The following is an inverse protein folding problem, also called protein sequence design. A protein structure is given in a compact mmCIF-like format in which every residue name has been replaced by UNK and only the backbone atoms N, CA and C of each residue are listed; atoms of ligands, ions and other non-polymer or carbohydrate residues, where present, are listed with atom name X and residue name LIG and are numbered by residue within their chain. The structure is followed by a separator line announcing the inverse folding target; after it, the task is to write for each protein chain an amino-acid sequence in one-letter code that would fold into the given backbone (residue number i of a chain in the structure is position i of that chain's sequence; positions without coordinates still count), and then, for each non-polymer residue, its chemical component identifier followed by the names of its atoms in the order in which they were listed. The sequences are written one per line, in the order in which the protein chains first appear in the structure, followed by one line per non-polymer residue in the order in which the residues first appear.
data_IF_240383306007
#
_entry.id   IF_240383306007
#
_cell.length_a   1.000
_cell.length_b   1.000
_cell.length_c   1.000
_cell.angle_alpha   90.00
_cell.angle_beta   90.00
_cell.angle_gamma   90.00
#
_symmetry.space_group_name_H-M   'P 1'
#
loop_
_entity.id
_entity.type
_entity.pdbx_description
1 polymer ?
#
# COMPACT_ATOMS: atom_id res chain seq x y z
N UNK A 1 10.10 -13.95 -0.44
CA UNK A 1 10.76 -12.89 0.15
C UNK A 1 11.33 -11.79 -0.93
N UNK A 2 11.34 -10.50 -0.37
CA UNK A 2 11.66 -9.33 -0.97
C UNK A 2 12.87 -9.20 -0.72
N UNK A 3 14.05 -8.75 -1.35
CA UNK A 3 15.64 -7.53 -1.02
C UNK A 3 15.56 -6.76 -1.73
N UNK A 4 16.46 -6.10 -1.35
CA UNK A 4 16.82 -4.28 -2.22
C UNK A 4 18.83 -4.96 -2.08
N UNK A 5 19.07 -4.73 -3.67
CA UNK A 5 20.38 -4.58 -3.62
C UNK A 5 21.32 -3.94 -4.04
N UNK A 6 22.35 -3.51 -4.01
CA UNK A 6 22.67 -2.43 -4.87
C UNK A 6 23.05 -2.62 -6.30
N UNK A 7 23.66 -4.05 -6.72
CA UNK A 7 24.24 -4.48 -8.03
C UNK A 7 23.58 -6.11 -8.08
N UNK A 8 23.03 -6.62 -9.31
CA UNK A 8 23.12 -7.77 -9.60
C UNK A 8 24.54 -8.01 -10.51
N UNK A 9 25.42 -8.81 -10.35
CA UNK A 9 26.47 -9.42 -10.71
C UNK A 9 26.07 -10.68 -11.79
N UNK A 10 25.00 -11.39 -11.24
CA UNK A 10 24.77 -13.12 -12.07
C UNK A 10 23.28 -12.61 -12.59
N UNK A 11 23.13 -13.39 -13.24
CA UNK A 11 21.63 -14.02 -13.82
C UNK A 11 20.64 -14.32 -13.23
N UNK A 12 19.51 -13.81 -12.78
CA UNK A 12 18.35 -14.22 -11.77
C UNK A 12 17.72 -15.78 -12.06
N UNK A 13 18.03 -16.62 -11.01
CA UNK A 13 17.61 -17.89 -11.53
C UNK A 13 15.87 -17.73 -11.87
N UNK A 14 14.90 -19.02 -12.21
CA UNK A 14 13.59 -18.27 -12.86
C UNK A 14 12.98 -18.36 -11.66
N UNK A 15 12.72 -18.57 -10.64
CA UNK A 15 12.43 -18.41 -9.40
C UNK A 15 12.86 -17.04 -8.29
N UNK A 16 13.37 -16.16 -9.00
CA UNK A 16 14.06 -14.81 -8.65
C UNK A 16 13.43 -13.96 -9.97
N UNK A 17 13.24 -12.87 -9.30
CA UNK A 17 12.73 -12.09 -10.46
C UNK A 17 13.02 -9.91 -9.61
N UNK A 18 13.59 -9.64 -10.87
CA UNK A 18 13.66 -7.78 -10.36
C UNK A 18 12.34 -7.45 -10.84
N UNK A 19 11.85 -6.61 -9.57
CA UNK A 19 10.24 -6.21 -9.55
C UNK A 19 10.61 -4.63 -10.04
N UNK A 20 11.42 -4.16 -9.29
CA UNK A 20 12.17 -2.67 -9.26
C UNK A 20 13.32 -2.50 -9.84
N UNK A 21 13.85 -1.63 -10.63
CA UNK A 21 14.93 -1.03 -10.48
C UNK A 21 15.23 0.78 -10.44
N UNK A 22 15.95 1.31 -9.57
CA UNK A 22 16.09 2.68 -8.98
C UNK A 22 17.34 3.02 -9.19
N UNK A 23 17.79 4.44 -9.01
CA UNK A 23 18.83 4.34 -9.22
C UNK A 23 20.08 4.27 -8.08
N UNK A 24 19.47 3.29 -6.84
CA UNK A 24 20.75 3.49 -6.10
C UNK A 24 20.56 1.84 -5.48
N UNK A 25 19.11 1.71 -6.01
CA UNK A 25 18.50 0.24 -5.33
C UNK A 25 17.70 -0.80 -6.42
N UNK A 26 17.95 -2.27 -6.15
CA UNK A 26 16.87 -3.37 -6.83
C UNK A 26 16.24 -3.98 -5.90
N UNK A 27 15.04 -3.73 -6.53
CA UNK A 27 14.22 -4.62 -5.82
C UNK A 27 14.27 -5.98 -6.60
N UNK A 28 14.53 -7.03 -5.75
CA UNK A 28 14.10 -8.64 -6.03
C UNK A 28 13.12 -9.43 -5.04
N UNK A 29 12.50 -9.75 -5.74
CA UNK A 29 11.42 -10.69 -4.95
C UNK A 29 11.75 -12.04 -5.48
N UNK A 30 12.10 -13.33 -4.37
CA UNK A 30 12.15 -14.28 -4.46
C UNK A 30 11.17 -15.39 -4.06
N UNK A 31 11.16 -16.40 -4.74
CA UNK A 31 10.46 -17.24 -4.19
C UNK A 31 11.13 -17.74 -3.09
N UNK A 32 10.93 -17.89 -1.95
CA UNK A 32 11.61 -18.26 -0.43
C UNK A 32 10.61 -19.88 -0.56
N UNK A 33 10.37 -19.97 -0.84
CA UNK A 33 9.63 -21.48 -0.88
C UNK A 33 10.64 -22.78 -1.11
N UNK A 34 11.25 -22.15 -2.31
CA UNK A 34 12.20 -22.67 -3.30
C UNK A 34 13.74 -23.59 -2.41
N UNK A 35 13.59 -24.56 -2.34
CA UNK A 35 14.66 -25.31 -1.72
C UNK A 35 16.11 -24.33 -1.72
N UNK A 36 16.66 -24.09 -2.53
CA UNK A 36 17.59 -23.23 -3.17
C UNK A 36 17.94 -21.28 -2.99
N UNK A 37 17.00 -21.38 -1.94
CA UNK A 37 16.46 -19.69 -2.42
C UNK A 37 17.75 -19.23 -1.22
N UNK A 38 18.07 -20.43 -0.02
CA UNK A 38 19.22 -19.50 0.95
C UNK A 38 21.04 -19.11 -0.13
N UNK A 39 20.98 -20.18 -0.79
CA UNK A 39 22.14 -19.99 -1.95
C UNK A 39 22.47 -18.53 -2.89
N UNK A 40 21.14 -18.64 -3.22
CA UNK A 40 21.02 -17.23 -3.50
C UNK A 40 21.23 -15.90 -3.06
N UNK A 41 20.56 -15.58 -1.87
CA UNK A 41 21.16 -14.79 -0.81
C UNK A 41 22.79 -15.49 -0.06
N UNK A 42 23.31 -16.11 0.03
CA UNK A 42 24.73 -16.12 0.06
C UNK A 42 25.26 -15.56 -1.09
N UNK A 43 25.11 -16.02 -2.50
CA UNK A 43 25.77 -15.15 -3.24
C UNK A 43 25.18 -13.56 -3.60
N UNK A 44 24.02 -13.78 -3.13
CA UNK A 44 24.08 -11.89 -3.02
C UNK A 44 24.41 -11.23 -1.66
N UNK A 45 25.01 -12.09 -0.72
CA UNK A 45 25.15 -11.21 0.65
C UNK A 45 25.77 -9.67 0.69
N UNK A 46 26.70 -9.77 -0.37
CA UNK A 46 27.40 -8.43 -0.73
C UNK A 46 26.99 -7.59 -1.36
N UNK A 47 26.18 -7.96 -1.97
CA UNK A 47 25.05 -6.81 -2.88
C UNK A 47 23.63 -6.66 -1.91
N UNK A 48 23.76 -7.01 -1.38
CA UNK A 48 22.26 -6.81 -0.65
C UNK A 48 22.44 -5.73 0.67
N UNK A 49 22.07 -4.46 0.56
CA UNK A 49 22.25 -3.33 1.22
C UNK A 49 21.86 -3.62 3.17
N UNK A 50 22.33 -3.72 3.66
CA UNK A 50 22.58 -4.71 5.15
C UNK A 50 21.22 -3.08 5.62
N UNK A 51 20.29 -4.48 6.59
CA UNK A 51 19.31 -4.03 7.28
C UNK A 51 18.06 -3.76 6.31
N UNK A 52 17.97 -3.93 5.13
CA UNK A 52 17.13 -3.88 3.91
C UNK A 52 16.23 -5.30 3.40
N UNK A 53 15.93 -5.78 4.54
CA UNK A 53 15.28 -7.36 4.24
C UNK A 53 13.94 -6.62 3.89
N UNK A 54 13.40 -7.07 2.82
CA UNK A 54 11.92 -6.36 2.30
C UNK A 54 11.05 -7.63 2.66
N UNK A 55 10.28 -7.05 3.42
CA UNK A 55 9.04 -8.21 4.22
C UNK A 55 8.00 -7.84 2.81
N UNK A 56 7.90 -8.92 2.18
CA UNK A 56 6.51 -8.73 1.36
C UNK A 56 5.29 -7.65 1.77
N UNK A 57 4.58 -7.07 0.95
CA UNK A 57 3.29 -6.11 1.47
C UNK A 57 2.54 -6.64 1.98
N UNK A 58 2.43 -8.12 1.40
CA UNK A 58 1.02 -9.45 2.11
C UNK A 58 1.94 -9.77 3.33
N UNK A 59 3.03 -9.86 3.49
CA UNK A 59 3.45 -10.71 5.10
C UNK A 59 3.38 -9.62 5.80
N UNK A 60 3.57 -8.26 5.73
CA UNK A 60 3.90 -6.94 6.14
C UNK A 60 2.34 -6.81 6.92
N UNK A 61 1.13 -7.11 6.17
CA UNK A 61 -0.23 -7.14 6.18
C UNK A 61 -0.59 -7.83 6.96
N UNK A 62 -0.62 -8.90 6.60
CA UNK A 62 -1.04 -10.57 7.62
C UNK A 62 -0.10 -10.16 8.70
N UNK A 63 0.84 -9.74 9.25
CA UNK A 63 1.39 -9.48 10.43
C UNK A 63 1.26 -8.69 11.28
N UNK A 64 0.59 -7.38 10.62
CA UNK A 64 0.04 -6.19 11.30
C UNK A 64 -1.53 -6.52 11.60
N UNK A 65 -1.98 -7.72 11.24
CA UNK A 65 -3.67 -7.73 11.11
C UNK A 65 -4.10 -7.04 10.57
N UNK A 66 -3.76 -6.66 9.07
CA UNK A 66 -4.48 -5.50 8.03
C UNK A 66 -4.51 -6.56 6.64
N UNK A 67 -5.56 -6.77 7.23
CA UNK A 67 -6.45 -7.61 5.98
C UNK A 67 -5.86 -6.62 4.28
N UNK A 68 -5.51 -7.11 3.44
CA UNK A 68 -5.32 -6.36 2.06
C UNK A 68 -6.70 -6.84 1.41
N UNK A 69 -7.62 -6.53 1.96
CA UNK A 69 -8.74 -7.05 1.30
C UNK A 69 -9.01 -6.23 0.03
N UNK A 70 -8.79 -6.89 -1.02
CA UNK A 70 -9.57 -5.71 -2.46
C UNK A 70 -11.40 -5.53 -2.37
N UNK A 71 -11.47 -4.57 -1.53
CA UNK A 71 -13.02 -4.62 -0.64
C UNK A 71 -14.02 -4.32 -1.99
N UNK A 72 -14.80 -4.55 -2.60
CA UNK A 72 -15.78 -4.09 -3.68
C UNK A 72 -15.53 -2.89 -3.47
N UNK A 73 -15.26 -2.47 -4.93
CA UNK A 73 -15.46 -0.35 -4.85
C UNK A 73 -16.83 0.31 -3.89
N UNK A 74 -18.27 -0.31 -4.23
CA UNK A 74 -19.03 0.42 -2.54
C UNK A 74 -18.53 -0.06 -1.34
N UNK A 75 -17.74 -1.08 -0.86
CA UNK A 75 -17.58 -0.94 0.51
C UNK A 75 -16.59 -0.10 0.35
N UNK A 76 -15.69 -0.16 0.27
CA UNK A 76 -14.50 0.96 -0.13
C UNK A 76 -14.78 2.71 0.17
N UNK A 77 -15.87 2.84 -0.54
CA UNK A 77 -17.18 3.99 -0.60
C UNK A 77 -17.38 4.06 0.22
N UNK A 78 -18.30 3.58 1.09
CA UNK A 78 -19.49 3.16 2.42
C UNK A 78 -18.62 3.58 3.30
N UNK A 79 -17.01 2.67 3.71
CA UNK A 79 -16.15 2.66 4.85
C UNK A 79 -15.51 4.34 4.74
N UNK A 80 -15.62 5.12 3.31
CA UNK A 80 -15.03 6.35 3.48
C UNK A 80 -16.34 7.38 3.73
N UNK A 81 -17.36 7.41 3.41
CA UNK A 81 -18.45 8.30 3.69
C UNK A 81 -18.53 7.74 5.01
N UNK A 82 -18.31 6.87 6.24
CA UNK A 82 -18.65 6.84 7.58
C UNK A 82 -17.34 7.45 8.35
N UNK A 83 -15.99 7.04 7.46
CA UNK A 83 -14.99 7.80 8.30
C UNK A 83 -15.24 9.45 8.25
N UNK A 84 -15.22 9.87 6.88
CA UNK A 84 -15.95 11.26 6.64
C UNK A 84 -16.53 11.82 7.69
N UNK A 85 -17.08 11.01 7.78
CA UNK A 85 -18.77 11.86 9.12
C UNK A 85 -18.15 11.42 10.37
N UNK A 86 -17.61 10.52 11.12
CA UNK A 86 -16.81 10.19 12.32
C UNK A 86 -15.70 11.38 12.33
N UNK A 87 -14.69 11.81 11.50
CA UNK A 87 -14.02 12.84 11.53
C UNK A 87 -15.03 13.96 12.19
N UNK A 88 -16.33 14.41 10.69
CA UNK A 88 -16.86 15.67 11.04
C UNK A 88 -17.58 15.61 12.19
N UNK A 89 -17.71 14.75 12.86
CA UNK A 89 -18.41 14.43 14.39
C UNK A 89 -17.01 14.86 15.83
N UNK A 90 -16.32 14.31 15.15
CA UNK A 90 -14.92 14.02 16.29
C UNK A 90 -14.38 15.79 16.99
N UNK A 91 -14.80 15.56 18.10
CA UNK A 91 -14.49 17.07 19.60
C UNK A 91 -13.00 18.23 18.45
N UNK A 92 -12.07 17.01 18.66
CA UNK A 92 -10.81 17.75 17.83
C UNK A 92 -10.79 18.31 16.46
N UNK A 93 -12.00 17.90 15.56
CA UNK A 93 -11.58 18.23 14.36
C UNK A 93 -12.56 19.94 14.61
N UNK A 94 -13.77 19.43 15.48
CA UNK A 94 -14.58 20.98 15.26
C UNK A 94 -13.84 21.38 16.40
N UNK A 95 -12.92 21.26 17.08
CA UNK A 95 -11.70 22.48 17.87
C UNK A 95 -10.93 23.07 16.80
N UNK A 96 -10.27 22.48 15.98
CA UNK A 96 -9.60 23.12 14.64
C UNK A 96 -10.70 24.14 14.17
N UNK A 97 -12.05 23.67 13.44
CA UNK A 97 -12.11 25.11 13.05
C UNK A 97 -13.20 25.99 13.90
N UNK A 98 -13.30 25.82 15.44
CA UNK A 98 -12.79 27.29 16.22
C UNK A 98 -12.12 28.05 15.95
N UNK A 99 -11.19 27.19 16.25
CA UNK A 99 -9.64 28.01 16.46
C UNK A 99 -9.47 28.60 14.91
N UNK A 100 -10.00 28.70 13.94
CA UNK A 100 -9.88 28.81 12.67
C UNK A 100 -9.23 28.37 11.64
N UNK A 101 -9.25 27.11 11.87
CA UNK A 101 -8.23 26.50 10.59
C UNK A 101 -9.54 26.09 9.43
N UNK A 102 -8.60 26.26 8.43
CA UNK A 102 -9.47 26.59 6.83
C UNK A 102 -9.02 25.88 5.66
N UNK A 103 -8.64 25.05 5.55
CA UNK A 103 -8.26 24.30 4.31
C UNK A 103 -8.89 24.86 3.34
N UNK A 104 -7.78 24.81 2.06
CA UNK A 104 -9.19 25.15 0.52
C UNK A 104 -9.64 24.12 0.54
N UNK A 105 -9.39 22.56 1.04
CA UNK A 105 -10.28 21.20 0.48
C UNK A 105 -10.68 20.88 2.01
N UNK A 106 -11.66 20.74 2.10
CA UNK A 106 -12.59 20.75 3.15
C UNK A 106 -13.49 19.27 3.28
N UNK A 107 -14.25 18.99 4.86
CA UNK A 107 -14.91 17.55 4.73
C UNK A 107 -15.96 17.73 3.87
N UNK A 108 -16.84 18.93 3.44
CA UNK A 108 -17.93 19.33 2.69
C UNK A 108 -17.34 19.19 1.65
N UNK A 109 -16.16 18.97 0.81
CA UNK A 109 -15.77 19.25 -0.46
C UNK A 109 -15.21 17.32 -0.58
N UNK A 110 -15.15 16.39 0.27
CA UNK A 110 -15.19 15.44 0.47
C UNK A 110 -15.93 14.48 0.56
N UNK A 111 -17.19 14.87 1.13
CA UNK A 111 -18.21 14.28 0.84
C UNK A 111 -18.89 14.51 -0.13
N UNK A 112 -19.06 15.74 -0.71
CA UNK A 112 -19.05 15.73 -1.80
C UNK A 112 -18.64 14.93 -3.50
N UNK A 113 -17.60 14.30 -3.19
CA UNK A 113 -16.53 13.90 -3.97
C UNK A 113 -17.45 12.61 -4.00
N UNK A 114 -17.40 12.29 -2.68
CA UNK A 114 -18.07 10.67 -2.47
C UNK A 114 -19.29 10.55 -3.07
N UNK A 115 -20.24 11.42 -2.85
CA UNK A 115 -21.38 11.12 -3.22
C UNK A 115 -21.84 11.75 -4.90
N UNK A 116 -20.75 11.83 -5.63
CA UNK A 116 -20.38 11.59 -7.00
C UNK A 116 -20.42 10.23 -7.15
N UNK A 117 -19.11 10.46 -7.16
CA UNK A 117 -19.00 8.67 -6.96
C UNK A 117 -19.75 7.48 -6.69
N UNK A 118 -20.77 7.94 -5.87
CA UNK A 118 -21.55 6.88 -5.83
C UNK A 118 -22.72 6.94 -6.90
N UNK A 119 -23.43 8.13 -7.18
CA UNK A 119 -24.12 8.30 -8.06
C UNK A 119 -23.54 7.74 -9.58
N UNK A 120 -22.21 7.68 -10.01
CA UNK A 120 -21.82 6.94 -11.01
C UNK A 120 -21.66 5.48 -10.66
N UNK A 121 -21.51 5.09 -9.78
CA UNK A 121 -21.72 3.27 -9.18
C UNK A 121 -23.44 3.19 -9.27
N UNK A 122 -24.28 3.88 -8.76
CA UNK A 122 -25.36 3.72 -8.88
C UNK A 122 -25.92 3.31 -10.45
N UNK A 123 -25.60 4.44 -11.25
CA UNK A 123 -25.73 4.65 -12.78
C UNK A 123 -25.37 3.23 -13.51
N UNK A 124 -23.96 3.17 -13.21
CA UNK A 124 -23.25 1.55 -13.63
C UNK A 124 -24.14 0.48 -13.43
N UNK A 125 -24.64 0.13 -12.91
CA UNK A 125 -25.82 -0.86 -11.94
C UNK A 125 -27.09 -0.55 -12.61
N UNK A 126 -27.76 0.30 -13.16
CA UNK A 126 -29.10 0.17 -13.92
C UNK A 126 -28.82 -0.69 -15.25
N UNK A 127 -29.65 -1.68 -15.68
CA UNK A 127 -30.11 -2.42 -16.43
C UNK A 127 -29.72 -1.59 -17.83
#
# INVERSE_FOLDING_TARGET
MKLYAKTIAQTLPDWATVVTKSADLIEIEINDEHPNFQSLLEELETEIEPGTFGVKAEDLCSRLGIEMSNPHLCQLLEQAQNLVSEIATHPDYKQLLDEGYQPDLNIADASTALTYLQWELDRNQEP
#
